data_IF_327618083569
#
_entry.id   IF_327618083569
#
_cell.length_a   1.000
_cell.length_b   1.000
_cell.length_c   1.000
_cell.angle_alpha   90.00
_cell.angle_beta   90.00
_cell.angle_gamma   90.00
#
_symmetry.space_group_name_H-M   'P 1'
#
loop_
_entity.id
_entity.type
_entity.pdbx_description
1 polymer ?
#
# COMPACT_ATOMS: atom_id res chain seq x y z
N UNK A 1 6.77 10.91 13.89
CA UNK A 1 6.45 10.94 15.66
C UNK A 1 5.48 10.11 16.04
N UNK A 2 4.05 10.51 16.17
CA UNK A 2 3.12 9.80 16.41
C UNK A 2 2.93 8.45 15.89
N UNK A 3 3.50 7.60 14.89
CA UNK A 3 3.52 6.54 14.24
C UNK A 3 4.09 5.24 15.54
N UNK A 4 4.89 5.59 16.90
CA UNK A 4 5.11 4.75 17.53
C UNK A 4 4.13 4.56 18.48
N UNK A 5 3.53 5.53 18.28
CA UNK A 5 1.99 5.59 19.26
C UNK A 5 0.73 5.17 18.67
N UNK A 6 1.15 4.73 17.15
CA UNK A 6 -0.14 3.48 16.44
C UNK A 6 -0.57 4.84 15.28
N UNK A 7 0.06 6.16 15.03
CA UNK A 7 -0.95 6.83 13.78
C UNK A 7 0.03 6.35 12.34
N UNK A 8 -0.91 5.88 11.37
CA UNK A 8 -0.44 5.19 10.59
C UNK A 8 -0.90 5.86 8.96
N UNK A 9 -1.38 7.17 9.07
CA UNK A 9 -1.69 7.74 8.01
C UNK A 9 -0.72 8.44 7.36
N UNK A 10 0.68 8.55 7.57
CA UNK A 10 1.69 8.90 7.00
C UNK A 10 1.72 7.88 5.69
N UNK A 11 1.34 6.52 5.59
CA UNK A 11 1.33 5.61 4.56
C UNK A 11 0.05 5.71 4.05
N UNK A 12 -0.61 7.04 3.29
CA UNK A 12 -1.96 7.25 3.14
C UNK A 12 -2.23 6.65 1.92
N UNK A 13 -1.42 6.01 1.31
CA UNK A 13 -2.17 4.92 0.05
C UNK A 13 -2.17 3.80 0.74
N UNK A 14 -1.86 3.09 1.63
CA UNK A 14 -2.16 1.75 2.47
C UNK A 14 -3.40 2.94 3.27
N UNK A 15 -3.70 3.70 3.64
CA UNK A 15 -4.50 4.35 4.45
C UNK A 15 -6.29 4.15 4.18
N UNK A 16 -6.45 4.60 2.87
CA UNK A 16 -7.41 4.91 2.26
C UNK A 16 -7.74 3.69 1.13
N UNK A 17 -7.03 2.32 1.33
CA UNK A 17 -7.11 1.11 0.73
C UNK A 17 -6.59 0.75 -0.60
N UNK A 18 -5.55 1.18 -1.04
CA UNK A 18 -4.70 1.21 -2.39
C UNK A 18 -4.63 -0.29 -2.48
N UNK A 19 -3.83 -0.56 -1.54
CA UNK A 19 -3.58 -2.06 -1.44
C UNK A 19 -5.13 -3.42 -1.26
N UNK A 20 -5.43 -2.58 -0.63
CA UNK A 20 -7.01 -3.68 -0.67
C UNK A 20 -7.45 -4.08 -2.30
N UNK A 21 -7.76 -2.72 -2.70
CA UNK A 21 -7.99 -2.58 -4.02
C UNK A 21 -7.43 -2.96 -5.18
N UNK A 22 -6.05 -3.12 -4.75
CA UNK A 22 -5.02 -3.90 -5.43
C UNK A 22 -5.32 -5.13 -5.32
N UNK A 23 -5.32 -5.95 -4.24
CA UNK A 23 -6.51 -7.51 -4.16
C UNK A 23 -7.31 -7.51 -4.79
N UNK A 24 -8.07 -6.84 -4.69
CA UNK A 24 -9.68 -6.72 -5.66
C UNK A 24 -9.06 -6.86 -7.17
N UNK A 25 -8.17 -6.04 -7.93
CA UNK A 25 -7.95 -6.25 -8.66
C UNK A 25 -6.92 -7.31 -9.40
N UNK A 26 -6.49 -7.90 -8.83
CA UNK A 26 -5.53 -9.13 -8.91
C UNK A 26 -6.72 -10.34 -8.58
N UNK A 27 -7.29 -10.44 -7.63
CA UNK A 27 -8.66 -11.39 -7.76
C UNK A 27 -9.59 -11.48 -8.58
N UNK A 28 -9.87 -10.19 -9.15
CA UNK A 28 -10.75 -10.55 -10.88
C UNK A 28 -10.32 -10.98 -11.67
N UNK A 29 -8.37 -10.71 -12.19
CA UNK A 29 -7.29 -10.65 -13.09
C UNK A 29 -7.11 -11.90 -12.49
N UNK A 30 -7.35 -12.67 -11.86
CA UNK A 30 -6.83 -14.38 -11.86
C UNK A 30 -5.37 -14.05 -11.69
N UNK A 31 -4.98 -13.09 -11.08
CA UNK A 31 -3.86 -12.94 -10.22
C UNK A 31 -2.64 -12.26 -11.33
N UNK A 32 -3.32 -12.21 -12.48
CA UNK A 32 -2.96 -11.30 -14.03
C UNK A 32 -2.89 -9.69 -13.97
N UNK A 33 -2.73 -8.65 -13.09
CA UNK A 33 -3.22 -7.58 -13.53
C UNK A 33 -1.75 -7.00 -13.45
N UNK A 34 -1.42 -5.98 -14.40
CA UNK A 34 -0.14 -5.59 -14.56
C UNK A 34 -0.26 -3.94 -14.03
N UNK A 35 -1.50 -3.38 -13.30
CA UNK A 35 -2.04 -2.12 -13.26
C UNK A 35 -2.16 -1.96 -11.71
N UNK A 36 -1.65 -2.63 -11.12
CA UNK A 36 -1.96 -2.71 -9.53
C UNK A 36 -0.76 -1.01 -9.02
N UNK A 37 -1.31 -0.75 -8.01
CA UNK A 37 -1.13 0.46 -7.61
C UNK A 37 0.35 0.86 -6.84
N UNK A 38 0.03 -0.10 -5.57
CA UNK A 38 0.96 0.25 -4.41
C UNK A 38 2.35 -0.22 -4.69
N UNK A 39 2.65 -1.27 -5.69
CA UNK A 39 3.91 -1.84 -5.38
C UNK A 39 5.12 -1.31 -6.20
N UNK A 40 4.72 -0.08 -7.24
CA UNK A 40 5.58 1.08 -7.96
C UNK A 40 5.29 2.36 -7.25
N UNK A 41 4.65 2.48 -6.44
CA UNK A 41 4.03 3.57 -6.14
C UNK A 41 5.40 4.54 -5.01
N UNK A 42 5.96 5.89 -4.98
CA UNK A 42 6.28 6.26 -4.29
C UNK A 42 6.12 6.08 -2.30
N UNK A 43 5.05 5.99 -2.29
CA UNK A 43 4.93 5.34 -0.90
C UNK A 43 5.94 3.77 -0.26
N UNK A 44 5.64 3.44 -1.67
CA UNK A 44 5.97 2.10 -1.53
C UNK A 44 8.13 2.19 -1.43
N UNK A 45 8.42 2.76 -2.43
CA UNK A 45 9.95 3.25 -2.79
C UNK A 45 10.54 4.08 -1.64
N UNK A 46 9.70 4.85 -0.78
CA UNK A 46 10.31 6.02 0.44
C UNK A 46 10.16 5.66 1.82
N UNK A 47 8.90 4.88 1.57
CA UNK A 47 8.45 4.59 3.15
C UNK A 47 8.36 3.44 3.44
N UNK A 48 9.43 1.98 2.83
CA UNK A 48 9.29 1.10 3.20
C UNK A 48 9.73 0.72 4.79
N UNK A 49 10.79 1.56 5.19
CA UNK A 49 11.42 1.21 6.64
C UNK A 49 10.96 1.27 8.32
N UNK A 50 9.82 0.60 7.89
CA UNK A 50 9.02 0.52 9.46
C UNK A 50 8.56 -0.67 9.79
N UNK A 51 8.61 -1.62 9.20
CA UNK A 51 8.42 -3.24 9.87
C UNK A 51 9.92 -3.63 9.77
N UNK A 52 10.31 -2.58 11.25
CA UNK A 52 11.42 -3.50 12.22
C UNK A 52 10.90 -3.71 13.66
#
# INVERSE_FOLDING_TARGET
>A
AAEVNGYTATRHQREVGTGYFDLVAQAVAGGESSTTALAESTEAAQFAAEHA
#
